data_IF_707712271962
#
_entry.id   IF_707712271962
#
_cell.length_a   1.000
_cell.length_b   1.000
_cell.length_c   1.000
_cell.angle_alpha   90.00
_cell.angle_beta   90.00
_cell.angle_gamma   90.00
#
_symmetry.space_group_name_H-M   'P 1'
#
loop_
_entity.id
_entity.type
_entity.pdbx_description
1 polymer ?
#
# COMPACT_ATOMS: atom_id res chain seq x y z
N UNK A 1 5.91 -20.94 -2.63
CA UNK A 1 5.40 -20.06 -3.32
C UNK A 1 6.53 -19.07 -3.19
N UNK A 2 7.51 -18.75 -4.22
CA UNK A 2 8.47 -17.96 -4.21
C UNK A 2 7.84 -16.64 -3.88
N UNK A 3 7.79 -15.75 -2.70
CA UNK A 3 8.03 -14.89 -2.73
C UNK A 3 7.96 -13.45 -3.54
N UNK A 4 7.14 -13.23 -4.10
CA UNK A 4 7.73 -12.12 -5.38
C UNK A 4 8.19 -10.66 -4.76
N UNK A 5 9.49 -10.80 -4.21
CA UNK A 5 10.20 -9.94 -3.44
C UNK A 5 9.60 -8.25 -3.91
N UNK A 6 8.61 -7.50 -3.67
CA UNK A 6 8.43 -6.31 -3.83
C UNK A 6 9.77 -5.52 -4.08
N UNK A 7 10.50 -5.29 -5.19
CA UNK A 7 11.94 -4.30 -5.28
C UNK A 7 11.28 -2.79 -5.20
N UNK A 8 11.46 -2.75 -3.69
CA UNK A 8 10.86 -1.02 -3.70
C UNK A 8 11.49 0.02 -4.25
N UNK A 9 12.95 -0.58 -4.10
CA UNK A 9 13.79 0.92 -4.64
C UNK A 9 13.71 1.50 -5.95
N UNK A 10 13.13 0.49 -6.80
CA UNK A 10 12.64 0.96 -8.11
C UNK A 10 11.13 1.66 -7.96
N UNK A 11 10.31 2.07 -7.42
CA UNK A 11 9.28 2.45 -7.31
C UNK A 11 9.37 4.15 -6.89
N UNK A 12 8.47 4.92 -7.39
CA UNK A 12 8.70 6.01 -7.06
C UNK A 12 7.74 6.95 -6.03
N UNK A 13 7.90 7.68 -5.43
CA UNK A 13 6.85 8.21 -4.09
C UNK A 13 6.02 9.06 -4.45
N UNK A 14 4.83 9.08 -4.71
CA UNK A 14 3.75 9.77 -5.43
C UNK A 14 2.26 10.06 -5.09
N UNK A 15 1.25 10.96 -4.73
CA UNK A 15 0.37 11.67 -4.41
C UNK A 15 -0.79 11.14 -5.46
N UNK A 16 -1.14 10.82 -6.31
CA UNK A 16 -1.60 10.60 -7.49
C UNK A 16 -2.73 9.52 -7.06
N UNK A 17 -1.56 8.31 -6.68
CA UNK A 17 -2.60 6.99 -6.76
C UNK A 17 -4.00 6.74 -6.32
N UNK A 18 -4.23 7.50 -4.93
CA UNK A 18 -5.44 7.79 -4.40
C UNK A 18 -6.40 8.16 -5.09
N UNK A 19 -6.54 9.10 -5.55
CA UNK A 19 -6.97 9.80 -6.52
C UNK A 19 -7.78 9.05 -7.83
N UNK A 20 -6.63 8.52 -8.30
CA UNK A 20 -7.00 7.43 -9.48
C UNK A 20 -7.76 6.49 -9.06
N UNK A 21 -7.53 5.75 -8.06
CA UNK A 21 -8.27 4.55 -7.46
C UNK A 21 -9.66 5.38 -7.29
N UNK A 22 -9.85 6.20 -6.64
CA UNK A 22 -11.27 6.62 -6.82
C UNK A 22 -11.79 6.65 -7.94
N UNK A 23 -11.46 7.44 -8.89
CA UNK A 23 -11.79 7.53 -10.04
C UNK A 23 -12.20 6.32 -10.77
N UNK A 24 -11.38 5.12 -10.35
CA UNK A 24 -11.63 4.00 -11.14
C UNK A 24 -12.27 3.55 -10.66
N UNK A 25 -12.53 2.96 -8.95
CA UNK A 25 -13.78 2.39 -8.13
C UNK A 25 -14.65 2.69 -8.01
N UNK A 26 -14.80 4.37 -7.70
CA UNK A 26 -16.07 4.97 -7.09
C UNK A 26 -15.42 5.22 -5.55
N UNK A 27 -15.84 6.34 -4.18
CA UNK A 27 -15.35 6.51 -3.47
C UNK A 27 -15.27 5.20 -2.32
N UNK A 28 -16.40 5.09 -2.63
CA UNK A 28 -17.19 3.50 -1.38
C UNK A 28 -16.36 2.62 -1.50
N UNK A 29 -16.01 1.73 -3.14
CA UNK A 29 -15.35 0.22 -3.49
C UNK A 29 -13.75 1.06 -3.09
N UNK A 30 -13.12 1.74 -3.73
CA UNK A 30 -11.93 2.82 -2.83
C UNK A 30 -11.81 2.47 -1.19
N UNK A 31 -12.67 3.68 -0.72
CA UNK A 31 -12.25 3.04 0.93
C UNK A 31 -12.64 1.72 1.42
N UNK A 32 -13.33 0.75 0.80
CA UNK A 32 -13.50 -0.72 1.05
C UNK A 32 -12.22 -1.27 0.78
N UNK A 33 -11.48 -1.09 -0.15
CA UNK A 33 -10.07 -2.24 -0.66
C UNK A 33 -9.30 -1.72 0.37
N UNK A 34 -9.09 0.03 1.13
CA UNK A 34 -8.30 0.46 1.88
C UNK A 34 -8.30 -0.29 3.10
N UNK A 35 -9.70 -0.52 3.62
CA UNK A 35 -9.89 -1.28 4.70
C UNK A 35 -9.89 -2.68 4.64
N UNK A 36 -10.12 -3.38 3.66
CA UNK A 36 -9.39 -4.96 3.33
C UNK A 36 -8.22 -5.04 3.82
N UNK A 37 -7.72 -3.66 3.34
CA UNK A 37 -5.97 -3.97 3.27
C UNK A 37 -5.58 -3.51 4.62
N UNK A 38 -5.98 -2.85 5.47
CA UNK A 38 -5.84 -2.66 6.95
C UNK A 38 -6.54 -4.28 8.06
N UNK A 39 -7.36 -4.44 7.42
CA UNK A 39 -7.77 -5.90 7.97
C UNK A 39 -6.95 -6.92 7.74
N UNK A 40 -6.75 -7.30 6.90
CA UNK A 40 -5.13 -8.09 6.74
C UNK A 40 -4.05 -8.03 8.03
N UNK A 41 -3.63 -6.25 7.68
CA UNK A 41 -2.84 -6.39 8.73
C UNK A 41 -3.24 -6.77 10.24
N UNK A 42 -3.99 -6.99 10.33
CA UNK A 42 -4.96 -6.96 11.58
C UNK A 42 -4.86 -8.48 11.58
N UNK A 43 -5.03 -9.18 10.44
CA UNK A 43 -5.58 -10.56 10.41
C UNK A 43 -3.76 -11.41 10.74
N UNK A 44 -3.41 -10.43 10.19
CA UNK A 44 -1.60 -11.44 9.18
C UNK A 44 -0.44 -10.95 9.68
N UNK A 45 -0.48 -9.69 9.92
CA UNK A 45 0.92 -8.61 10.47
C UNK A 45 1.03 -8.81 11.51
N UNK A 46 1.95 -7.46 12.03
CA UNK A 46 2.65 -7.42 13.01
C UNK A 46 2.79 -6.05 13.32
N UNK A 47 3.70 -5.43 14.38
CA UNK A 47 4.13 -4.14 14.41
C UNK A 47 4.85 -3.45 13.57
N UNK A 48 5.72 -4.05 12.69
CA UNK A 48 6.79 -4.05 11.40
C UNK A 48 5.81 -4.21 9.93
N UNK A 49 5.03 -4.55 10.33
CA UNK A 49 3.93 -4.75 8.47
C UNK A 49 3.05 -3.97 8.41
N UNK A 50 3.61 -3.04 7.23
CA UNK A 50 2.20 -2.19 6.40
C UNK A 50 1.72 -3.29 5.23
N UNK A 51 0.33 -2.87 5.36
CA UNK A 51 0.03 -3.58 4.01
C UNK A 51 -0.18 -2.73 3.00
N UNK A 52 -0.09 -3.53 1.79
CA UNK A 52 -0.15 -2.94 0.40
C UNK A 52 -1.37 -2.78 -0.52
N UNK A 53 -2.10 -2.21 -0.86
CA UNK A 53 -2.86 -2.32 -1.75
C UNK A 53 -2.49 -2.34 -3.52
N UNK A 54 -2.50 -3.37 -4.43
CA UNK A 54 -2.26 -3.09 -5.64
C UNK A 54 -3.25 -2.07 -6.36
N UNK A 55 -3.23 -1.24 -6.83
CA UNK A 55 -4.31 -0.46 -7.33
C UNK A 55 -5.39 -0.91 -8.55
N UNK A 56 -4.04 -1.73 -9.39
CA UNK A 56 -4.15 -2.60 -10.58
C UNK A 56 -5.62 -3.00 -10.18
N UNK A 57 -5.49 -4.20 -9.20
CA UNK A 57 -5.95 -5.26 -8.77
C UNK A 57 -7.07 -5.36 -8.00
N UNK A 58 -7.12 -4.38 -6.90
CA UNK A 58 -7.14 -4.28 -5.96
C UNK A 58 -6.17 -6.01 -4.65
N UNK A 59 -5.62 -6.09 -5.47
CA UNK A 59 -4.79 -7.44 -4.82
C UNK A 59 -3.87 -6.87 -3.48
N UNK A 60 -3.68 -7.68 -2.28
CA UNK A 60 -3.30 -7.27 -1.15
C UNK A 60 -1.60 -8.14 -0.45
N UNK A 61 -1.25 -7.33 0.07
CA UNK A 61 -0.04 -7.96 0.49
C UNK A 61 0.67 -7.23 2.20
N UNK A 62 1.54 -7.72 2.53
CA UNK A 62 2.06 -7.11 3.88
C UNK A 62 3.37 -6.81 3.03
N UNK A 63 4.26 -5.71 3.91
CA UNK A 63 5.52 -5.09 3.43
C UNK A 63 5.84 -5.14 4.84
N UNK A 64 7.66 -4.80 4.90
CA UNK A 64 8.16 -4.42 6.12
C UNK A 64 8.02 -3.36 6.19
N UNK A 65 8.14 -2.54 7.19
CA UNK A 65 7.78 -1.08 7.33
C UNK A 65 9.60 -0.59 7.18
N UNK A 66 10.58 -1.59 8.11
CA UNK A 66 11.69 -1.08 7.73
C UNK A 66 12.36 -0.97 6.43
N UNK A 67 11.77 -1.74 5.73
CA UNK A 67 12.10 -2.19 3.93
C UNK A 67 11.83 -0.69 3.35
N UNK A 68 10.89 -0.40 3.61
CA UNK A 68 9.72 0.75 3.07
C UNK A 68 10.61 1.84 3.44
N UNK A 69 10.60 2.14 4.64
CA UNK A 69 11.70 3.00 5.30
C UNK A 69 12.72 3.25 4.53
N UNK A 70 13.61 2.21 4.22
CA UNK A 70 15.24 1.94 3.56
C UNK A 70 15.26 2.21 2.29
N UNK A 71 14.48 1.59 1.51
CA UNK A 71 14.46 1.67 -0.13
C UNK A 71 13.80 3.09 -0.64
N UNK A 72 12.61 3.62 0.12
CA UNK A 72 11.12 4.67 -0.46
C UNK A 72 11.55 5.99 0.52
N UNK A 73 12.43 5.85 1.51
CA UNK A 73 12.59 6.93 2.74
C UNK A 73 10.87 7.29 3.18
N UNK A 74 10.17 6.77 3.01
CA UNK A 74 9.15 6.87 3.50
C UNK A 74 8.61 6.49 5.06
N UNK A 75 8.11 7.59 5.58
CA UNK A 75 7.55 7.21 7.11
C UNK A 75 6.35 6.75 7.63
N UNK A 76 6.28 5.17 8.25
CA UNK A 76 5.02 4.53 8.43
C UNK A 76 4.56 4.74 9.24
N UNK A 77 5.32 5.51 10.69
CA UNK A 77 4.74 5.58 11.79
C UNK A 77 3.68 6.07 11.96
N UNK A 78 2.93 6.25 11.82
CA UNK A 78 1.25 6.64 11.51
C UNK A 78 0.35 5.53 12.12
N UNK A 79 -0.94 5.41 12.90
CA UNK A 79 -1.95 4.08 12.55
C UNK A 79 -2.64 4.32 11.72
N UNK A 80 -3.10 3.18 10.92
CA UNK A 80 -3.90 3.21 9.76
C UNK A 80 -3.60 3.16 8.29
N UNK A 81 -1.85 2.86 8.37
CA UNK A 81 -1.35 3.45 7.29
C UNK A 81 -1.16 2.19 5.76
N UNK A 82 -1.61 2.54 4.66
CA UNK A 82 -1.77 1.62 3.91
C UNK A 82 -0.94 2.26 2.77
N UNK A 83 0.13 1.41 2.28
CA UNK A 83 0.43 1.75 0.76
C UNK A 83 -0.31 1.06 -0.35
N UNK A 84 -0.65 2.48 -1.25
CA UNK A 84 -0.80 2.12 -2.08
C UNK A 84 0.28 1.93 -3.58
N UNK A 85 0.03 0.74 -4.33
CA UNK A 85 0.99 -0.01 -5.07
C UNK A 85 0.45 0.05 -6.39
N UNK A 86 1.00 0.90 -7.87
CA UNK A 86 1.10 0.51 -9.20
C UNK A 86 2.37 0.10 -9.37
N UNK A 87 2.22 -1.36 -10.21
CA UNK A 87 3.03 -1.76 -10.50
C UNK A 87 3.18 -1.40 -11.86
N UNK A 88 2.41 -0.68 -12.31
CA UNK A 88 2.35 -0.46 -14.06
C UNK A 88 3.19 0.89 -14.34
N UNK A 89 3.42 2.17 -12.95
CA UNK A 89 3.31 3.26 -12.86
C UNK A 89 4.92 3.16 -12.29
N UNK A 90 5.18 1.65 -11.80
CA UNK A 90 6.18 1.62 -10.91
C UNK A 90 6.34 2.89 -9.84
N UNK A 91 4.85 3.36 -8.86
CA UNK A 91 4.67 4.13 -8.22
C UNK A 91 4.37 3.92 -7.19
N UNK A 92 4.19 4.60 -5.91
CA UNK A 92 3.58 4.00 -4.34
C UNK A 92 3.40 5.10 -4.04
N UNK A 93 2.27 5.53 -3.35
CA UNK A 93 1.59 6.13 -2.38
C UNK A 93 1.34 6.10 -1.03
N UNK A 94 1.82 6.21 0.00
CA UNK A 94 1.34 6.12 1.65
C UNK A 94 0.00 6.98 1.54
N UNK A 95 -0.94 6.21 2.04
CA UNK A 95 -1.73 6.95 2.55
C UNK A 95 -2.24 6.52 4.00
N UNK A 96 -2.73 7.23 4.62
CA UNK A 96 -3.32 7.52 5.63
C UNK A 96 -4.51 7.19 5.96
N UNK A 97 -5.53 6.47 6.39
CA UNK A 97 -6.99 6.28 6.12
C UNK A 97 -7.40 7.13 8.04
N UNK A 98 -8.46 8.29 7.41
CA UNK A 98 -9.19 9.13 8.46
C UNK A 98 -10.27 8.15 9.22
#
# INVERSE_FOLDING_TARGET
MPDAQLDFAALQPVNHLWPSLVERLGTDRAQRAVRQALDLQGMRGHHGTLPVLFIETCGLALASTDLVREQIGLNTHGERMVLLLSRREQAVQLLQQT
#
